data_IF_591501681370
#
_entry.id   IF_591501681370
#
_cell.length_a   1.000
_cell.length_b   1.000
_cell.length_c   1.000
_cell.angle_alpha   90.00
_cell.angle_beta   90.00
_cell.angle_gamma   90.00
#
_symmetry.space_group_name_H-M   'P 1'
#
loop_
_entity.id
_entity.type
_entity.pdbx_description
1 polymer ?
#
# COMPACT_ATOMS: atom_id res chain seq x y z
N UNK A 1 0.48 -36.52 11.60
CA UNK A 1 -0.08 -36.86 10.44
C UNK A 1 0.46 -35.26 9.35
N UNK A 2 1.85 -35.11 9.15
CA UNK A 2 2.40 -34.07 7.80
C UNK A 2 1.14 -34.50 6.53
N UNK A 3 0.30 -33.44 6.03
CA UNK A 3 -0.38 -33.65 4.66
C UNK A 3 0.73 -32.39 4.21
N UNK A 4 1.36 -33.46 3.47
CA UNK A 4 2.60 -32.40 2.08
C UNK A 4 1.56 -32.21 1.05
N UNK A 5 1.49 -30.53 2.02
CA UNK A 5 0.57 -29.68 0.58
C UNK A 5 1.49 -29.58 -0.69
N UNK A 6 1.22 -30.55 -1.40
CA UNK A 6 1.96 -30.37 -2.84
C UNK A 6 0.98 -29.15 -3.73
N UNK A 7 1.04 -28.13 -3.04
CA UNK A 7 1.08 -26.85 -3.49
C UNK A 7 2.25 -26.65 -4.05
N UNK A 8 1.97 -26.70 -5.49
CA UNK A 8 3.06 -26.16 -6.86
C UNK A 8 4.38 -25.21 -6.08
N UNK A 9 5.27 -25.66 -5.74
CA UNK A 9 5.95 -24.38 -4.95
C UNK A 9 7.51 -24.52 -6.75
N UNK A 10 7.56 -23.07 -6.84
CA UNK A 10 8.57 -22.73 -7.41
C UNK A 10 9.56 -22.32 -6.79
N UNK A 11 11.04 -22.86 -6.77
CA UNK A 11 12.37 -22.17 -6.34
C UNK A 11 12.81 -21.03 -7.06
N UNK A 12 11.92 -19.70 -6.97
CA UNK A 12 12.24 -18.52 -8.12
C UNK A 12 13.00 -17.48 -7.26
N UNK A 13 13.97 -17.04 -7.50
CA UNK A 13 14.69 -15.99 -7.15
C UNK A 13 14.45 -14.51 -8.07
N UNK A 14 13.91 -13.83 -7.46
CA UNK A 14 13.65 -12.36 -7.83
C UNK A 14 13.13 -11.68 -6.59
N UNK A 15 13.79 -10.20 -7.14
CA UNK A 15 13.62 -9.02 -5.78
C UNK A 15 12.78 -8.28 -6.44
N UNK A 16 11.60 -7.99 -4.97
CA UNK A 16 10.83 -7.52 -4.74
C UNK A 16 10.93 -6.63 -3.50
N UNK A 17 9.39 -5.65 -3.70
CA UNK A 17 9.72 -4.82 -2.61
C UNK A 17 7.87 -4.32 -1.96
N UNK A 18 8.35 -4.70 -0.22
CA UNK A 18 7.57 -5.09 0.54
C UNK A 18 7.21 -3.74 1.07
N UNK A 19 5.63 -3.17 1.12
CA UNK A 19 5.30 -2.35 1.92
C UNK A 19 4.36 -2.11 3.06
N UNK A 20 5.01 -1.65 4.16
CA UNK A 20 4.81 -2.64 5.58
C UNK A 20 5.32 -1.55 7.08
N UNK A 21 4.41 -1.37 7.36
CA UNK A 21 4.27 -0.24 8.72
C UNK A 21 4.72 0.86 8.02
N UNK A 22 4.40 1.37 6.59
CA UNK A 22 4.73 3.03 6.49
C UNK A 22 6.12 2.82 5.61
N UNK A 23 7.04 2.35 5.88
CA UNK A 23 8.05 1.67 5.23
C UNK A 23 7.77 0.89 3.94
N UNK A 24 8.84 0.89 2.81
CA UNK A 24 9.19 0.26 1.49
C UNK A 24 10.38 -0.51 1.53
N UNK A 25 10.60 -2.15 1.88
CA UNK A 25 11.88 -2.61 2.00
C UNK A 25 12.04 -3.69 0.50
N UNK A 26 13.24 -3.52 0.45
CA UNK A 26 13.67 -4.75 -0.73
C UNK A 26 13.88 -6.31 0.13
N UNK A 27 13.12 -7.11 -0.89
CA UNK A 27 13.21 -8.88 -0.62
C UNK A 27 14.13 -9.47 -1.48
N UNK A 28 14.43 -10.28 -1.13
CA UNK A 28 14.42 -11.34 -2.26
C UNK A 28 13.16 -12.61 -1.87
N UNK A 29 12.35 -13.16 -3.19
CA UNK A 29 12.26 -14.09 -3.09
C UNK A 29 12.84 -14.97 -2.92
N UNK A 30 12.47 -16.20 -2.25
CA UNK A 30 12.85 -17.78 -2.37
C UNK A 30 11.93 -19.18 -3.33
N UNK A 31 10.56 -18.36 -2.70
CA UNK A 31 9.59 -19.47 -2.61
C UNK A 31 8.63 -19.05 -2.76
N UNK A 32 7.67 -19.92 -3.99
CA UNK A 32 6.38 -18.66 -4.43
C UNK A 32 5.50 -19.97 -4.26
N UNK A 33 4.48 -19.60 -4.25
CA UNK A 33 3.12 -20.69 -4.55
C UNK A 33 1.81 -19.91 -5.01
N UNK A 34 0.84 -20.82 -5.43
CA UNK A 34 -0.24 -20.20 -5.87
C UNK A 34 -1.31 -19.26 -4.93
N UNK A 35 -0.52 -19.45 -3.38
CA UNK A 35 -0.99 -19.10 -1.75
C UNK A 35 -0.61 -17.53 -1.06
N UNK A 36 0.94 -17.82 -1.73
CA UNK A 36 1.86 -17.24 -0.66
C UNK A 36 3.46 -17.16 -1.57
N UNK A 37 4.36 -16.50 -0.85
CA UNK A 37 5.28 -16.58 -1.07
C UNK A 37 6.73 -16.61 0.60
N UNK A 38 7.48 -17.42 0.32
CA UNK A 38 8.70 -17.06 1.47
C UNK A 38 9.46 -16.21 0.67
N UNK A 39 10.15 -14.97 1.73
CA UNK A 39 10.70 -13.88 1.08
C UNK A 39 12.27 -13.60 2.34
N UNK A 40 13.12 -13.37 1.96
CA UNK A 40 14.35 -12.86 2.71
C UNK A 40 14.00 -11.39 2.60
N UNK A 41 13.66 -10.43 3.97
CA UNK A 41 13.72 -9.43 3.78
C UNK A 41 15.76 -8.64 4.08
N UNK A 42 15.27 -7.39 3.18
CA UNK A 42 16.71 -6.75 3.48
C UNK A 42 16.38 -5.38 4.77
N UNK A 43 16.98 -5.35 5.40
CA UNK A 43 16.46 -4.50 6.84
C UNK A 43 16.40 -3.26 6.29
N UNK A 44 15.58 -2.23 6.81
CA UNK A 44 14.97 -1.27 6.36
C UNK A 44 15.79 0.03 7.46
N UNK A 45 15.33 1.17 7.66
CA UNK A 45 15.44 2.29 8.49
C UNK A 45 14.90 2.26 9.78
N UNK A 46 13.69 1.60 10.04
CA UNK A 46 12.40 1.14 10.53
C UNK A 46 12.30 0.19 11.16
N UNK A 47 12.27 -0.76 10.14
CA UNK A 47 12.26 -2.52 10.40
C UNK A 47 13.49 -2.94 9.64
N UNK A 48 14.34 -3.26 11.01
CA UNK A 48 15.77 -3.32 11.12
C UNK A 48 15.47 -5.12 11.60
N UNK A 49 14.99 -5.11 12.40
CA UNK A 49 15.44 -7.04 13.07
C UNK A 49 14.17 -7.51 13.19
N UNK A 50 13.39 -8.71 13.22
CA UNK A 50 12.63 -9.34 13.25
C UNK A 50 11.47 -8.93 14.53
N UNK A 51 12.23 -9.06 15.41
CA UNK A 51 11.05 -7.96 16.93
C UNK A 51 10.53 -6.88 16.53
N UNK A 52 11.62 -6.35 15.56
CA UNK A 52 10.60 -5.20 15.18
C UNK A 52 9.10 -5.39 14.52
N UNK A 53 9.30 -6.20 13.37
CA UNK A 53 8.24 -7.05 12.25
C UNK A 53 7.16 -7.49 13.23
N UNK A 54 8.28 -8.52 14.04
CA UNK A 54 7.15 -9.17 15.31
C UNK A 54 5.88 -8.00 15.74
N UNK A 55 6.47 -7.60 16.41
CA UNK A 55 5.78 -6.19 17.29
C UNK A 55 4.74 -5.23 16.40
N UNK A 56 5.42 -5.20 14.67
CA UNK A 56 4.15 -5.21 14.06
C UNK A 56 2.75 -6.00 13.09
N UNK A 57 3.22 -7.27 13.91
CA UNK A 57 2.20 -8.43 13.40
C UNK A 57 0.81 -8.58 14.61
N UNK A 58 1.50 -7.77 15.86
CA UNK A 58 0.92 -7.47 16.78
C UNK A 58 -0.46 -6.44 16.77
N UNK A 59 0.13 -5.71 15.90
CA UNK A 59 -0.87 -4.01 15.44
C UNK A 59 -1.33 -4.48 14.18
N UNK A 60 -1.05 -4.30 12.82
CA UNK A 60 -1.53 -5.04 11.74
C UNK A 60 -0.31 -5.42 10.95
N UNK A 61 -0.92 -7.03 10.58
CA UNK A 61 -0.28 -7.73 9.66
C UNK A 61 -0.49 -7.99 8.38
N UNK A 62 -1.12 -6.63 8.12
CA UNK A 62 -1.31 -6.43 6.46
C UNK A 62 -0.17 -5.82 5.61
N UNK A 63 0.02 -6.28 4.91
CA UNK A 63 1.18 -5.72 3.80
C UNK A 63 0.79 -5.80 2.68
N UNK A 64 1.72 -4.84 1.39
CA UNK A 64 1.41 -5.11 0.08
C UNK A 64 2.98 -5.76 -0.58
N UNK A 65 2.96 -6.20 -1.53
CA UNK A 65 3.65 -7.21 -2.31
C UNK A 65 3.90 -6.61 -3.81
N UNK A 66 5.40 -6.42 -4.35
CA UNK A 66 5.46 -6.10 -5.74
C UNK A 66 6.26 -6.69 -5.94
N UNK A 67 6.69 -7.78 -6.99
CA UNK A 67 7.42 -8.49 -7.51
C UNK A 67 7.74 -8.60 -9.44
N UNK A 68 8.26 -7.41 -10.12
CA UNK A 68 8.27 -7.27 -11.05
C UNK A 68 8.71 -8.34 -12.23
N UNK A 69 9.56 -9.39 -11.84
CA UNK A 69 9.74 -10.18 -12.89
C UNK A 69 8.16 -11.69 -13.15
N UNK A 70 7.84 -10.90 -11.59
CA UNK A 70 6.08 -12.12 -11.58
C UNK A 70 5.16 -11.28 -11.79
N UNK A 71 5.44 -10.62 -12.40
CA UNK A 71 4.26 -9.33 -12.85
C UNK A 71 2.94 -9.13 -11.67
N UNK A 72 3.64 -9.51 -10.92
CA UNK A 72 2.84 -9.80 -9.03
C UNK A 72 2.60 -8.83 -8.53
N UNK A 73 1.62 -8.09 -8.25
CA UNK A 73 1.57 -6.94 -7.31
C UNK A 73 -0.22 -6.91 -5.97
N UNK A 74 0.05 -7.11 -5.18
CA UNK A 74 -1.15 -7.34 -4.28
C UNK A 74 -0.74 -6.96 -2.86
N UNK A 75 -2.22 -7.39 -2.27
CA UNK A 75 -2.51 -7.21 -0.75
C UNK A 75 -1.81 -8.70 0.03
N UNK A 76 -0.70 -8.18 0.69
CA UNK A 76 -1.01 -9.62 1.83
C UNK A 76 -0.68 -9.76 3.15
N UNK A 77 -0.89 -11.20 3.20
CA UNK A 77 -0.77 -10.91 5.14
C UNK A 77 0.65 -11.41 5.22
N UNK A 78 1.05 -11.09 6.32
CA UNK A 78 2.64 -11.62 7.13
C UNK A 78 1.96 -12.73 7.72
N UNK A 79 2.51 -13.87 7.57
CA UNK A 79 2.05 -14.94 8.35
C UNK A 79 2.82 -15.35 9.29
N UNK A 80 4.05 -15.18 9.46
CA UNK A 80 5.18 -15.54 10.39
C UNK A 80 6.42 -14.62 10.10
N UNK A 81 7.33 -14.45 11.15
CA UNK A 81 8.47 -13.90 10.66
C UNK A 81 10.03 -14.41 11.33
N UNK A 82 10.69 -14.55 10.84
CA UNK A 82 11.91 -15.29 11.82
C UNK A 82 13.27 -14.89 11.04
N UNK A 83 14.18 -14.96 12.14
CA UNK A 83 15.63 -14.95 12.25
C UNK A 83 15.94 -15.94 12.26
N UNK A 84 16.84 -16.43 10.53
CA UNK A 84 17.84 -17.22 10.48
C UNK A 84 19.21 -17.00 10.01
N UNK A 85 20.37 -17.32 10.61
CA UNK A 85 21.89 -16.89 10.48
C UNK A 85 22.04 -15.28 10.38
N UNK A 86 21.00 -14.09 10.60
CA UNK A 86 21.27 -12.69 10.69
C UNK A 86 20.54 -12.57 9.33
N UNK A 87 19.37 -13.25 8.76
CA UNK A 87 18.43 -12.92 7.67
C UNK A 87 17.22 -12.89 8.06
N UNK A 88 16.56 -12.01 8.15
CA UNK A 88 15.01 -11.66 8.43
C UNK A 88 14.11 -13.17 6.89
N UNK A 89 13.81 -13.72 7.39
CA UNK A 89 12.54 -14.56 6.74
C UNK A 89 11.18 -14.12 6.89
N UNK A 90 10.38 -13.92 6.05
CA UNK A 90 9.22 -13.58 5.95
C UNK A 90 8.06 -14.80 5.03
N UNK A 91 7.32 -15.19 5.97
CA UNK A 91 6.22 -15.96 5.54
C UNK A 91 4.98 -14.74 5.17
N UNK A 92 4.41 -14.48 3.62
CA UNK A 92 3.81 -14.00 2.94
C UNK A 92 2.43 -14.83 2.31
N UNK A 93 1.00 -14.74 2.96
CA UNK A 93 -0.34 -15.46 1.90
C UNK A 93 -0.84 -14.31 1.22
N UNK A 94 -1.08 -14.69 0.44
CA UNK A 94 -1.41 -13.48 -0.76
C UNK A 94 -3.17 -13.65 -0.50
N UNK A 95 -3.29 -12.43 -0.10
CA UNK A 95 -4.98 -12.00 0.09
C UNK A 95 -5.38 -11.54 -1.72
N UNK A 96 -5.13 -10.35 -1.86
CA UNK A 96 -5.23 -10.04 -2.92
C UNK A 96 -4.27 -9.53 -4.09
N UNK A 97 -4.32 -10.60 -5.12
CA UNK A 97 -3.07 -10.65 -5.66
C UNK A 97 -3.66 -10.29 -7.49
N UNK A 98 -2.52 -9.61 -8.09
CA UNK A 98 -2.92 -9.83 -9.77
C UNK A 98 -1.27 -10.04 -10.20
N UNK A 99 -1.76 -10.80 -11.19
CA UNK A 99 -0.90 -11.09 -12.34
C UNK A 99 -1.02 -10.17 -13.56
N UNK A 100 -0.11 -9.63 -14.18
CA UNK A 100 0.16 -9.08 -14.90
C UNK A 100 0.01 -7.22 -14.87
N UNK A 101 0.67 -7.32 -13.77
CA UNK A 101 1.32 -5.94 -13.18
C UNK A 101 1.95 -4.72 -14.16
N UNK A 102 2.61 -5.11 -15.22
CA UNK A 102 2.60 -3.87 -15.95
C UNK A 102 2.04 -2.39 -16.42
N UNK A 103 0.50 -3.21 -16.60
CA UNK A 103 -0.60 -2.10 -16.53
C UNK A 103 -1.09 -1.61 -15.81
N UNK A 104 -0.66 -1.87 -14.26
CA UNK A 104 -0.85 -1.30 -13.34
C UNK A 104 0.35 -0.62 -12.56
N UNK A 105 1.80 -1.20 -13.12
CA UNK A 105 3.13 -0.61 -12.23
C UNK A 105 2.99 1.27 -12.96
N UNK A 106 2.94 1.21 -14.50
CA UNK A 106 2.88 2.47 -15.06
C UNK A 106 1.50 3.51 -14.61
N UNK A 107 1.06 3.00 -13.42
CA UNK A 107 -0.16 4.03 -12.69
C UNK A 107 -0.44 4.30 -11.15
N UNK A 108 0.85 3.35 -10.82
CA UNK A 108 0.73 2.78 -8.94
C UNK A 108 2.18 2.81 -9.07
N UNK A 109 2.36 3.58 -7.43
CA UNK A 109 3.40 3.26 -6.78
C UNK A 109 3.36 3.08 -5.35
N UNK A 110 2.28 2.75 -4.49
CA UNK A 110 2.05 2.42 -3.48
C UNK A 110 0.73 1.96 -2.79
N UNK A 111 0.44 1.54 -1.46
CA UNK A 111 -0.28 0.59 -0.81
C UNK A 111 -1.78 1.75 -0.94
N UNK A 112 -3.09 1.13 -1.06
CA UNK A 112 -4.13 1.73 -0.70
C UNK A 112 -5.28 1.36 0.04
N UNK A 113 -5.01 1.50 1.64
CA UNK A 113 -5.24 1.03 2.55
C UNK A 113 -7.07 1.70 2.68
N UNK A 114 -7.85 0.58 2.15
CA UNK A 114 -9.41 0.44 1.78
C UNK A 114 -10.24 0.69 3.01
N UNK A 115 -10.20 1.77 4.30
CA UNK A 115 -10.72 1.94 5.32
C UNK A 115 -11.32 2.91 4.99
N UNK A 116 -12.62 2.87 4.92
CA UNK A 116 -13.33 4.86 4.74
C UNK A 116 -12.95 5.27 6.54
N UNK A 117 -12.87 6.85 5.48
CA UNK A 117 -12.28 7.73 6.38
C UNK A 117 -12.93 8.99 6.41
N UNK A 118 -13.31 9.68 7.28
CA UNK A 118 -13.82 11.17 6.67
C UNK A 118 -12.42 12.24 6.96
N UNK A 119 -12.99 13.01 6.06
CA UNK A 119 -11.56 14.07 5.79
C UNK A 119 -12.14 15.73 5.69
N UNK A 120 -11.09 16.61 5.55
CA UNK A 120 -11.50 17.69 5.24
C UNK A 120 -10.37 18.20 4.31
N UNK A 121 -11.06 18.51 2.95
CA UNK A 121 -10.04 18.95 1.86
C UNK A 121 -10.47 20.25 1.55
N UNK A 122 -9.36 21.38 2.24
CA UNK A 122 -9.15 22.65 1.82
C UNK A 122 -8.37 22.43 0.29
N UNK A 123 -9.00 23.52 -0.83
CA UNK A 123 -9.20 23.68 -2.01
C UNK A 123 -9.01 25.21 -2.08
N UNK A 124 -8.26 26.13 -2.71
CA UNK A 124 -8.39 27.35 -2.72
C UNK A 124 -9.32 27.92 -1.45
N UNK A 125 -10.32 28.55 -1.10
CA UNK A 125 -10.63 29.26 0.37
C UNK A 125 -11.92 28.53 0.44
N UNK A 126 -12.26 27.33 0.26
CA UNK A 126 -13.10 26.44 0.10
C UNK A 126 -12.71 25.21 0.91
N UNK A 127 -13.60 24.73 2.12
CA UNK A 127 -13.50 23.83 2.91
C UNK A 127 -14.55 22.64 2.18
N UNK A 128 -14.43 21.26 2.11
CA UNK A 128 -15.02 20.19 1.44
C UNK A 128 -14.80 19.32 2.45
N UNK A 129 -15.84 18.61 3.13
CA UNK A 129 -16.07 17.45 3.76
C UNK A 129 -16.06 15.81 2.95
N UNK A 130 -15.04 15.20 2.90
CA UNK A 130 -14.64 14.26 2.17
C UNK A 130 -14.56 12.62 2.93
N UNK A 131 -15.29 11.88 1.91
CA UNK A 131 -15.29 10.59 2.23
C UNK A 131 -14.03 9.91 1.90
N UNK A 132 -12.99 9.47 2.45
CA UNK A 132 -11.82 8.66 2.16
C UNK A 132 -12.70 7.39 1.34
N UNK A 133 -11.92 6.97 0.31
CA UNK A 133 -12.20 5.44 -0.39
C UNK A 133 -11.00 4.62 -0.24
N UNK A 134 -9.98 4.95 -0.30
CA UNK A 134 -8.28 4.69 -0.27
C UNK A 134 -7.34 5.69 -0.02
N UNK A 135 -6.26 5.06 1.13
CA UNK A 135 -5.29 6.02 1.41
C UNK A 135 -3.76 5.01 1.58
N UNK A 136 -3.08 5.63 0.55
CA UNK A 136 -1.22 5.35 0.66
C UNK A 136 -0.47 5.88 0.97
N UNK A 137 1.18 5.95 1.10
CA UNK A 137 2.08 6.61 2.04
C UNK A 137 2.05 8.05 1.13
N UNK A 138 1.66 8.36 -0.62
CA UNK A 138 2.27 9.16 -1.19
C UNK A 138 0.73 9.84 -1.75
N UNK A 139 -0.52 9.18 -1.14
CA UNK A 139 -1.66 9.62 -1.81
C UNK A 139 -2.88 9.40 -1.44
N UNK A 140 -4.04 9.66 -1.84
CA UNK A 140 -5.37 9.35 -1.38
C UNK A 140 -6.62 9.32 -2.41
N UNK A 141 -7.65 8.35 -1.97
CA UNK A 141 -8.72 8.77 -3.02
C UNK A 141 -9.91 9.12 -2.19
N UNK A 142 -10.47 10.05 -2.36
CA UNK A 142 -11.66 10.58 -2.13
C UNK A 142 -13.16 11.07 -2.54
N UNK A 143 -13.93 10.50 -1.73
CA UNK A 143 -15.17 11.27 -3.18
C UNK A 143 -15.51 12.48 -2.01
N UNK A 144 -16.34 13.49 -3.39
CA UNK A 144 -17.36 14.67 -3.23
C UNK A 144 -18.44 14.05 -3.13
N UNK A 145 -19.83 14.68 -2.62
CA UNK A 145 -21.03 14.37 -3.22
C UNK A 145 -21.67 15.83 -3.86
N UNK A 146 -20.54 16.73 -3.98
CA UNK A 146 -20.71 17.94 -4.79
C UNK A 146 -19.80 18.30 -5.91
N UNK A 147 -20.04 18.33 -7.20
CA UNK A 147 -19.08 19.06 -7.78
C UNK A 147 -18.39 20.61 -7.63
N UNK A 148 -17.06 20.46 -7.25
CA UNK A 148 -16.73 21.77 -6.91
C UNK A 148 -15.62 22.17 -7.69
N UNK A 149 -15.90 23.70 -8.53
CA UNK A 149 -15.01 24.24 -9.75
C UNK A 149 -13.16 23.76 -9.29
N UNK A 150 -13.07 24.80 -7.79
CA UNK A 150 -11.85 24.76 -7.82
C UNK A 150 -11.01 23.14 -7.76
N UNK A 151 -11.22 21.92 -7.96
CA UNK A 151 -11.10 20.98 -8.19
C UNK A 151 -10.92 20.10 -9.52
N UNK A 152 -9.86 20.50 -9.85
CA UNK A 152 -9.52 20.00 -11.15
C UNK A 152 -7.99 19.72 -10.98
N UNK A 153 -7.31 19.02 -12.30
CA UNK A 153 -5.87 18.83 -12.49
C UNK A 153 -4.97 19.66 -11.97
N UNK A 154 -4.21 19.19 -10.77
CA UNK A 154 -2.69 20.01 -10.43
C UNK A 154 -3.29 21.19 -9.61
N UNK A 155 -4.26 21.04 -8.52
CA UNK A 155 -4.98 22.02 -7.88
C UNK A 155 -4.07 21.53 -6.45
N UNK A 156 -4.05 22.56 -5.97
CA UNK A 156 -3.02 22.41 -4.88
C UNK A 156 -4.20 22.43 -3.64
N UNK A 157 -4.20 21.11 -2.89
CA UNK A 157 -4.92 21.14 -1.54
C UNK A 157 -4.10 20.61 -0.66
N UNK A 158 -5.01 21.05 0.81
CA UNK A 158 -4.70 20.67 1.94
C UNK A 158 -5.66 19.90 2.40
N UNK A 159 -5.52 18.41 3.12
CA UNK A 159 -5.52 17.41 3.50
C UNK A 159 -5.97 17.32 4.92
N UNK A 160 -6.61 17.15 5.79
CA UNK A 160 -6.98 17.06 7.37
C UNK A 160 -7.79 16.15 7.87
N UNK A 161 -6.95 14.97 7.95
CA UNK A 161 -7.95 13.64 8.86
C UNK A 161 -7.87 13.26 10.22
N UNK A 162 -8.61 13.81 11.06
CA UNK A 162 -9.15 13.50 12.22
C UNK A 162 -8.49 12.56 12.94
N UNK A 163 -8.94 11.49 12.32
CA UNK A 163 -9.18 9.97 12.80
C UNK A 163 -7.25 9.63 12.98
N UNK A 164 -6.38 10.27 11.78
CA UNK A 164 -5.17 9.61 12.33
C UNK A 164 -4.31 10.64 12.39
N UNK A 165 -5.14 11.92 12.62
CA UNK A 165 -3.84 13.31 13.79
C UNK A 165 -3.04 13.66 12.27
N UNK A 166 -3.61 13.36 10.58
CA UNK A 166 -2.78 13.90 9.65
C UNK A 166 -3.45 15.11 9.18
N UNK A 167 -2.16 16.12 8.76
CA UNK A 167 -2.47 17.23 7.78
C UNK A 167 -1.35 16.81 7.36
N UNK A 168 -1.68 17.24 5.77
CA UNK A 168 -1.30 16.70 4.57
C UNK A 168 -1.15 17.78 3.41
N UNK A 169 0.29 18.68 2.76
CA UNK A 169 -0.30 19.07 1.68
C UNK A 169 -0.37 18.05 0.23
N UNK A 170 -1.23 18.56 -0.82
CA UNK A 170 -1.11 17.80 -1.50
C UNK A 170 -1.52 18.39 -2.70
N UNK A 171 -1.75 17.58 -4.01
CA UNK A 171 -2.24 18.26 -5.71
C UNK A 171 -2.95 17.60 -5.78
N UNK A 172 -4.13 17.49 -6.95
CA UNK A 172 -5.27 16.84 -7.77
C UNK A 172 -4.44 16.33 -8.70
N UNK A 173 -4.31 14.78 -8.64
CA UNK A 173 -3.85 14.30 -9.09
C UNK A 173 -5.13 13.48 -10.65
N UNK A 174 -5.96 13.51 -10.26
CA UNK A 174 -7.30 12.72 -10.94
C UNK A 174 -8.17 13.24 -10.88
N UNK A 175 -9.47 13.67 -11.62
CA UNK A 175 -10.74 13.54 -11.13
C UNK A 175 -11.72 12.92 -12.36
N UNK A 176 -12.24 11.93 -11.44
CA UNK A 176 -13.73 11.65 -12.36
C UNK A 176 -15.17 12.16 -11.95
N UNK A 177 -15.61 12.68 -12.75
CA UNK A 177 -17.04 12.81 -12.59
C UNK A 177 -17.92 11.13 -12.61
N UNK A 178 -19.07 11.27 -11.48
CA UNK A 178 -20.10 10.27 -11.41
C UNK A 178 -21.33 10.74 -11.53
N UNK A 179 -22.57 10.35 -11.74
CA UNK A 179 -23.97 10.95 -11.66
C UNK A 179 -23.82 11.81 -10.28
N UNK A 180 -23.51 11.64 -9.46
CA UNK A 180 -24.23 12.02 -8.15
C UNK A 180 -23.18 12.09 -7.35
N UNK A 181 -21.70 12.08 -7.90
CA UNK A 181 -20.23 12.35 -7.33
C UNK A 181 -19.26 12.67 -7.91
N UNK A 182 -18.02 13.34 -7.20
CA UNK A 182 -16.90 13.44 -7.77
C UNK A 182 -15.92 12.62 -7.05
N UNK A 183 -15.20 11.86 -7.55
CA UNK A 183 -13.90 11.19 -7.19
C UNK A 183 -12.49 11.89 -7.37
N UNK A 184 -12.16 11.65 -6.75
CA UNK A 184 -10.67 12.72 -6.54
C UNK A 184 -9.56 12.37 -6.02
N UNK A 185 -8.28 11.81 -6.97
CA UNK A 185 -7.29 11.03 -6.48
C UNK A 185 -6.13 12.25 -6.04
N UNK A 186 -5.79 12.41 -4.87
CA UNK A 186 -4.75 13.65 -4.38
C UNK A 186 -3.57 12.67 -4.19
N UNK A 187 -2.06 13.65 -4.72
CA UNK A 187 -0.91 13.31 -4.46
C UNK A 187 -0.46 14.12 -3.04
N UNK A 188 -0.07 13.30 -2.37
CA UNK A 188 0.90 14.02 -1.03
C UNK A 188 2.06 14.36 -1.69
N UNK A 189 2.52 15.65 -1.27
CA UNK A 189 3.43 16.29 -1.62
C UNK A 189 4.43 15.98 -0.20
N UNK A 190 5.39 15.58 -0.41
CA UNK A 190 6.46 15.24 0.61
C UNK A 190 7.31 16.55 1.38
N UNK A 191 7.38 16.84 2.38
CA UNK A 191 7.80 18.35 3.06
C UNK A 191 9.00 17.93 3.33
N UNK A 192 10.60 18.33 2.60
CA UNK A 192 11.52 17.91 2.77
C UNK A 192 12.02 19.37 3.70
#
# INVERSE_FOLDING_TARGET
MFQERKEYRKNFNAIGLLNVGGEILQFNCYDVSVKGAMVELLPGQLLATAADFEALLFEDDKAEIFVEELMLAGEVKIAWVREERGRILMGLEFETVVHNAEKLWLKRRGYRKSAPFSAELFVEKDRLHVEGINRSTKGLCVRLKVHHPAVKLNAPVKLQIKEFGLAALGKVAWVTQEEESTLVGIQIVPIS
#
